data_IF_936622283566
#
_entry.id   IF_936622283566
#
_cell.length_a   1.000
_cell.length_b   1.000
_cell.length_c   1.000
_cell.angle_alpha   90.00
_cell.angle_beta   90.00
_cell.angle_gamma   90.00
#
_symmetry.space_group_name_H-M   'P 1'
#
loop_
_entity.id
_entity.type
_entity.pdbx_description
1 polymer ?
#
# COMPACT_ATOMS: atom_id res chain seq x y z
N UNK A 1 -19.94 -17.94 2.96
CA UNK A 1 -18.59 -18.46 4.59
C UNK A 1 -17.50 -18.65 3.17
N UNK A 2 -16.30 -18.07 3.47
CA UNK A 2 -15.06 -18.34 2.57
C UNK A 2 -13.99 -18.78 3.29
N UNK A 3 -13.49 -19.74 2.75
CA UNK A 3 -12.49 -20.14 3.37
C UNK A 3 -11.00 -18.99 3.18
N UNK A 4 -10.29 -18.43 4.23
CA UNK A 4 -9.27 -17.80 3.74
C UNK A 4 -8.02 -18.54 4.34
N UNK A 5 -6.82 -18.14 3.11
CA UNK A 5 -5.46 -18.36 3.99
C UNK A 5 -4.59 -16.85 4.00
N UNK A 6 -3.37 -16.77 5.10
CA UNK A 6 -2.88 -15.85 4.86
C UNK A 6 -1.41 -15.87 5.68
N UNK A 7 -0.30 -15.47 4.24
CA UNK A 7 0.81 -15.02 3.83
C UNK A 7 1.70 -13.91 5.03
N UNK A 8 2.48 -13.85 5.91
CA UNK A 8 3.01 -12.75 6.18
C UNK A 8 2.24 -12.20 7.81
N UNK A 9 1.81 -13.31 8.76
CA UNK A 9 1.26 -13.26 9.96
C UNK A 9 1.73 -12.64 10.99
N UNK A 10 3.08 -12.76 11.36
CA UNK A 10 3.93 -11.85 12.23
C UNK A 10 4.01 -10.49 11.76
N UNK A 11 3.79 -9.82 10.74
CA UNK A 11 3.74 -8.76 10.05
C UNK A 11 2.57 -7.60 10.71
N UNK A 12 3.44 -6.41 11.01
CA UNK A 12 2.72 -5.50 11.80
C UNK A 12 1.22 -4.96 11.63
N UNK A 13 1.05 -5.55 9.77
CA UNK A 13 -0.74 -5.61 9.27
C UNK A 13 -1.53 -6.58 9.40
N UNK A 14 -0.69 -7.60 9.73
CA UNK A 14 -1.73 -9.22 9.58
C UNK A 14 -2.50 -9.38 10.55
N UNK A 15 -2.88 -8.30 11.67
CA UNK A 15 -4.29 -8.33 12.71
C UNK A 15 -5.29 -7.38 12.01
N UNK A 16 -4.63 -6.58 11.28
CA UNK A 16 -6.28 -6.24 10.35
C UNK A 16 -6.66 -6.90 9.52
N UNK A 17 -6.06 -8.08 8.40
CA UNK A 17 -6.77 -8.73 7.69
C UNK A 17 -7.04 -10.25 8.79
N UNK A 18 -6.60 -10.54 9.74
CA UNK A 18 -7.52 -11.09 10.65
C UNK A 18 -8.68 -10.75 10.97
N UNK A 19 -8.88 -9.66 11.78
CA UNK A 19 -9.80 -9.21 12.06
C UNK A 19 -10.99 -8.77 10.94
N UNK A 20 -10.54 -8.47 9.58
CA UNK A 20 -11.07 -7.84 9.09
C UNK A 20 -12.07 -9.21 8.29
N UNK A 21 -11.29 -10.56 8.01
CA UNK A 21 -12.01 -11.70 7.76
C UNK A 21 -12.72 -11.94 8.45
N UNK A 22 -12.49 -11.93 9.87
CA UNK A 22 -13.69 -12.50 11.45
C UNK A 22 -14.72 -11.73 10.91
N UNK A 23 -14.58 -9.98 10.88
CA UNK A 23 -15.70 -9.60 10.79
C UNK A 23 -16.63 -9.26 9.85
N UNK A 24 -15.87 -10.03 8.31
CA UNK A 24 -16.27 -9.99 7.34
C UNK A 24 -17.60 -11.34 7.62
N UNK A 25 -17.76 -12.06 8.51
CA UNK A 25 -18.15 -13.53 8.80
C UNK A 25 -17.30 -14.67 8.17
N UNK A 26 -15.79 -15.05 8.04
CA UNK A 26 -15.50 -15.29 6.84
C UNK A 26 -14.11 -16.31 8.24
N UNK A 27 -13.75 -17.70 7.44
CA UNK A 27 -12.68 -18.94 8.38
C UNK A 27 -11.12 -18.45 7.76
N UNK A 28 -10.51 -18.66 8.63
CA UNK A 28 -8.98 -18.68 8.19
C UNK A 28 -8.36 -19.91 8.50
N UNK A 29 -8.00 -20.63 7.61
CA UNK A 29 -8.50 -21.94 7.08
C UNK A 29 -6.47 -22.44 7.35
N UNK A 30 -5.51 -21.41 7.14
CA UNK A 30 -4.16 -21.69 6.87
C UNK A 30 -3.35 -20.41 6.74
N UNK A 31 -2.16 -20.69 7.57
CA UNK A 31 -1.22 -19.44 7.36
C UNK A 31 0.54 -19.75 7.05
N UNK A 32 0.86 -18.79 7.01
CA UNK A 32 2.14 -19.21 6.47
C UNK A 32 3.05 -17.83 7.28
N UNK A 33 4.11 -18.07 7.95
CA UNK A 33 4.76 -17.14 7.81
C UNK A 33 6.52 -17.63 8.29
N UNK A 34 7.98 -17.25 8.13
CA UNK A 34 8.61 -17.73 8.14
C UNK A 34 9.53 -17.60 9.84
N UNK A 35 8.13 -16.34 10.32
CA UNK A 35 8.36 -16.33 12.18
C UNK A 35 7.53 -17.37 12.81
N UNK A 36 7.80 -17.90 13.66
CA UNK A 36 6.93 -19.05 14.83
C UNK A 36 6.48 -17.91 15.79
N UNK A 37 6.72 -16.53 15.46
CA UNK A 37 6.30 -15.24 16.62
C UNK A 37 4.75 -14.83 16.38
N UNK A 38 3.67 -15.95 16.26
CA UNK A 38 2.44 -15.36 15.81
C UNK A 38 1.47 -15.53 16.47
N UNK A 39 1.90 -15.75 17.99
CA UNK A 39 0.46 -16.20 19.02
C UNK A 39 -0.48 -14.83 18.85
N UNK A 40 -0.07 -13.90 18.10
CA UNK A 40 -1.34 -12.81 17.60
C UNK A 40 -2.97 -13.94 17.08
N UNK A 41 -2.42 -15.12 16.12
CA UNK A 41 -3.67 -15.68 15.72
C UNK A 41 -4.37 -16.20 16.59
N UNK A 42 -4.32 -16.58 18.06
CA UNK A 42 -5.06 -17.03 18.89
C UNK A 42 -6.33 -16.30 19.42
N UNK A 43 -6.25 -14.85 19.09
CA UNK A 43 -7.47 -13.97 19.46
C UNK A 43 -8.13 -13.83 17.97
N UNK A 44 -8.12 -14.15 17.35
CA UNK A 44 -8.51 -14.39 15.83
C UNK A 44 -9.18 -15.83 15.51
N UNK A 45 -7.89 -16.44 15.14
CA UNK A 45 -8.08 -17.86 14.80
C UNK A 45 -7.25 -18.96 14.93
N UNK A 46 -7.43 -19.42 16.15
CA UNK A 46 -6.92 -20.37 17.24
C UNK A 46 -6.50 -22.00 16.32
N UNK A 47 -7.85 -22.09 15.27
CA UNK A 47 -7.34 -23.42 14.52
C UNK A 47 -7.43 -23.53 13.67
N UNK A 48 -6.52 -22.31 13.04
CA UNK A 48 -5.67 -22.10 11.83
C UNK A 48 -4.29 -22.99 11.68
N UNK A 49 -4.57 -23.39 10.88
CA UNK A 49 -3.01 -24.07 10.34
C UNK A 49 -1.70 -23.23 10.31
N UNK A 50 -0.36 -23.55 10.79
CA UNK A 50 0.13 -22.64 10.72
C UNK A 50 1.61 -23.73 9.97
N UNK A 51 1.90 -22.87 9.05
CA UNK A 51 3.38 -23.12 8.47
C UNK A 51 4.14 -22.21 8.48
N UNK A 52 5.96 -22.75 8.67
CA UNK A 52 6.63 -21.62 8.47
C UNK A 52 7.78 -22.07 7.30
N UNK A 53 7.45 -23.07 6.32
CA UNK A 53 7.84 -23.32 5.39
C UNK A 53 7.06 -23.15 3.93
N UNK A 54 7.15 -22.36 2.54
CA UNK A 54 6.46 -22.16 1.87
C UNK A 54 5.92 -23.39 1.05
N UNK A 55 6.41 -24.26 0.74
CA UNK A 55 6.72 -25.92 -0.02
C UNK A 55 5.74 -26.32 0.61
N UNK A 56 5.52 -26.31 2.01
CA UNK A 56 4.52 -27.29 3.17
C UNK A 56 2.85 -26.46 2.77
N UNK A 57 2.93 -25.10 3.04
CA UNK A 57 1.94 -24.22 2.98
C UNK A 57 1.17 -24.83 1.41
N UNK A 58 1.90 -24.44 0.55
CA UNK A 58 1.73 -24.37 -1.12
C UNK A 58 0.75 -26.07 -1.41
N UNK A 59 1.49 -27.00 -0.95
CA UNK A 59 1.35 -28.41 -0.59
C UNK A 59 -0.56 -28.68 0.15
N UNK A 60 -0.13 -27.81 1.20
CA UNK A 60 -1.47 -27.84 1.78
C UNK A 60 -2.33 -27.74 1.14
N UNK A 61 -2.92 -26.25 0.94
CA UNK A 61 -3.54 -25.31 0.18
C UNK A 61 -4.15 -26.22 -1.14
N UNK A 62 -3.22 -26.79 -1.52
CA UNK A 62 -3.59 -27.56 -3.05
C UNK A 62 -4.35 -28.59 -2.67
N UNK A 63 -3.84 -29.61 -1.64
CA UNK A 63 -4.55 -30.83 -1.06
C UNK A 63 -6.36 -30.58 -0.50
N UNK A 64 -6.25 -29.37 -0.20
CA UNK A 64 -7.41 -28.50 0.28
C UNK A 64 -8.43 -28.70 -1.37
N UNK A 65 -7.63 -28.10 -2.10
CA UNK A 65 -8.51 -27.84 -3.57
C UNK A 65 -8.83 -29.07 -4.26
N UNK A 66 -8.47 -30.26 -3.80
CA UNK A 66 -9.01 -31.19 -4.19
C UNK A 66 -9.81 -32.13 -3.63
N UNK A 67 -9.89 -31.96 -2.52
CA UNK A 67 -10.74 -33.00 -1.53
C UNK A 67 -12.50 -32.41 -2.18
N UNK A 68 -12.45 -31.53 -2.74
CA UNK A 68 -14.45 -31.22 -3.02
C UNK A 68 -15.20 -31.31 -2.32
N UNK A 69 -14.42 -30.46 -0.79
CA UNK A 69 -16.18 -30.85 0.40
C UNK A 69 -16.19 -29.15 0.77
N UNK A 70 -15.81 -28.70 0.35
CA UNK A 70 -15.86 -27.41 0.68
C UNK A 70 -14.54 -26.39 0.85
N UNK A 71 -13.72 -27.04 1.15
CA UNK A 71 -12.34 -26.96 2.43
C UNK A 71 -11.54 -26.57 1.31
N UNK A 72 -11.74 -26.10 -0.23
CA UNK A 72 -11.16 -25.09 -0.59
C UNK A 72 -10.59 -23.72 -0.61
N UNK A 73 -9.36 -23.14 -0.25
CA UNK A 73 -8.88 -21.60 0.25
C UNK A 73 -9.58 -21.09 -1.13
N UNK A 74 -10.39 -20.15 -0.51
CA UNK A 74 -11.32 -19.50 -1.70
C UNK A 74 -10.18 -17.91 -2.22
N UNK A 75 -9.66 -17.84 -0.71
CA UNK A 75 -8.96 -16.37 -0.66
C UNK A 75 -7.66 -16.63 -0.09
N UNK A 76 -6.67 -16.04 -0.75
CA UNK A 76 -5.37 -15.58 0.12
C UNK A 76 -4.50 -13.84 0.32
N UNK A 77 -4.86 -13.79 1.35
CA UNK A 77 -4.81 -12.26 1.81
C UNK A 77 -3.03 -12.36 2.22
N UNK A 78 -2.27 -11.52 1.23
CA UNK A 78 -0.80 -11.21 1.08
C UNK A 78 -0.55 -10.07 1.93
N UNK A 79 0.43 -10.41 3.26
CA UNK A 79 0.61 -9.11 3.69
C UNK A 79 2.35 -9.67 4.50
N UNK A 80 3.10 -10.24 3.24
CA UNK A 80 4.32 -10.05 3.16
C UNK A 80 5.15 -9.08 2.83
N UNK A 81 6.53 -9.44 2.73
CA UNK A 81 7.32 -7.95 2.27
C UNK A 81 7.23 -7.64 0.51
N UNK A 82 7.33 -6.59 0.33
CA UNK A 82 7.08 -6.06 -1.13
C UNK A 82 7.50 -6.78 -1.95
N UNK A 83 8.48 -7.44 -1.91
CA UNK A 83 9.17 -8.27 -3.58
C UNK A 83 8.85 -9.74 -3.13
N UNK A 84 8.34 -9.93 -2.83
CA UNK A 84 7.54 -11.02 -2.37
C UNK A 84 6.13 -11.28 -2.73
N UNK A 85 5.38 -10.26 -3.04
CA UNK A 85 3.81 -9.81 -3.27
C UNK A 85 3.46 -10.76 -4.58
N UNK A 86 4.18 -10.14 -5.86
CA UNK A 86 4.07 -10.88 -7.18
C UNK A 86 4.20 -12.38 -7.04
N UNK A 87 5.49 -13.08 -6.06
CA UNK A 87 5.14 -14.56 -6.48
C UNK A 87 4.14 -15.12 -5.46
N UNK A 88 4.19 -14.18 -3.77
CA UNK A 88 2.43 -15.00 -3.33
C UNK A 88 1.30 -15.10 -3.80
N UNK A 89 1.31 -13.79 -5.38
CA UNK A 89 -0.09 -13.48 -5.69
C UNK A 89 -0.29 -15.05 -6.86
N UNK A 90 0.87 -14.84 -7.20
CA UNK A 90 1.03 -16.17 -8.21
C UNK A 90 0.74 -17.34 -7.55
N UNK A 91 1.00 -17.84 -6.61
CA UNK A 91 0.90 -19.11 -5.36
C UNK A 91 -0.60 -18.72 -5.54
N UNK A 92 -1.51 -17.80 -4.93
CA UNK A 92 -2.71 -17.90 -4.39
C UNK A 92 -3.90 -18.45 -6.15
N UNK A 93 -3.12 -17.57 -7.17
CA UNK A 93 -3.66 -17.65 -8.64
C UNK A 93 -3.49 -19.28 -9.01
N UNK A 94 -2.59 -19.75 -8.51
CA UNK A 94 -2.33 -21.13 -9.15
C UNK A 94 -2.98 -22.70 -8.62
N UNK A 95 -3.47 -22.00 -7.40
CA UNK A 95 -4.37 -22.67 -6.86
C UNK A 95 -5.68 -22.40 -6.42
N UNK A 96 -5.69 -21.75 -7.34
CA UNK A 96 -7.37 -21.58 -7.89
C UNK A 96 -7.95 -20.82 -6.69
N UNK A 97 -7.20 -19.44 -5.79
CA UNK A 97 -7.74 -19.05 -5.23
C UNK A 97 -7.47 -17.42 -5.15
N UNK A 98 -8.72 -16.56 -4.99
CA UNK A 98 -8.21 -14.91 -5.44
C UNK A 98 -7.03 -14.11 -4.63
N UNK A 99 -6.55 -13.40 -4.69
CA UNK A 99 -5.84 -12.83 -4.22
C UNK A 99 -5.92 -11.34 -3.82
N UNK A 100 -5.98 -11.34 -2.31
CA UNK A 100 -6.12 -9.65 -1.47
C UNK A 100 -4.61 -9.73 -1.26
N UNK A 101 -3.95 -8.32 -1.68
CA UNK A 101 -2.77 -7.89 -1.37
C UNK A 101 -2.74 -6.75 -0.75
N UNK A 102 -1.37 -6.63 0.55
CA UNK A 102 -1.20 -5.35 0.95
C UNK A 102 -0.41 -4.20 -0.49
N UNK A 103 -0.23 -2.93 0.14
CA UNK A 103 0.20 -2.17 -0.82
C UNK A 103 1.64 -2.17 -0.47
N UNK A 104 2.83 -1.92 -1.34
CA UNK A 104 2.66 -1.56 -2.75
C UNK A 104 1.79 -3.14 -3.38
N UNK A 105 1.20 -3.21 -4.46
CA UNK A 105 0.72 -4.47 -5.15
C UNK A 105 1.88 -5.18 -5.55
N UNK A 106 3.12 -4.25 -6.54
CA UNK A 106 4.23 -4.64 -6.86
C UNK A 106 5.47 -3.81 -6.90
N UNK A 107 6.11 -3.94 -7.00
CA UNK A 107 7.41 -2.95 -7.31
C UNK A 107 7.41 -1.88 -8.81
N UNK A 108 6.93 -2.93 -9.77
CA UNK A 108 7.44 -2.57 -11.63
C UNK A 108 6.02 -3.06 -11.77
N UNK A 109 5.83 -1.89 -13.64
CA UNK A 109 4.98 -2.11 -14.45
C UNK A 109 4.67 -3.67 -14.84
N UNK A 110 5.72 -4.52 -15.34
CA UNK A 110 6.01 -5.30 -15.97
C UNK A 110 5.63 -6.35 -14.94
N UNK A 111 5.35 -6.62 -13.83
CA UNK A 111 4.76 -7.58 -12.93
C UNK A 111 3.36 -7.21 -13.04
N UNK A 112 2.90 -6.08 -13.08
CA UNK A 112 1.15 -6.09 -13.27
C UNK A 112 0.95 -6.47 -14.58
N UNK A 113 1.60 -6.39 -15.70
CA UNK A 113 1.31 -7.49 -17.11
C UNK A 113 1.47 -8.68 -17.03
N UNK A 114 2.73 -9.20 -16.27
CA UNK A 114 2.61 -10.61 -16.39
C UNK A 114 1.72 -11.04 -14.73
N UNK A 115 0.68 -10.24 -14.43
CA UNK A 115 -0.56 -10.61 -13.61
C UNK A 115 -1.86 -10.24 -14.05
N UNK A 116 -1.91 -9.75 -14.75
CA UNK A 116 -3.02 -9.68 -15.57
C UNK A 116 -3.03 -10.84 -16.83
N UNK A 117 -1.71 -11.14 -17.42
CA UNK A 117 -2.28 -12.74 -17.71
C UNK A 117 -2.31 -13.74 -17.25
N UNK A 118 -2.00 -13.53 -16.15
CA UNK A 118 -2.42 -15.29 -14.81
C UNK A 118 -4.04 -14.78 -14.49
N UNK A 119 -4.31 -13.86 -14.37
CA UNK A 119 -5.90 -13.40 -14.51
C UNK A 119 -6.81 -14.13 -15.49
N UNK A 120 -6.13 -13.72 -16.28
CA UNK A 120 -6.29 -14.40 -17.62
C UNK A 120 -6.67 -16.06 -17.87
N UNK A 121 -5.25 -16.87 -17.29
CA UNK A 121 -5.40 -17.56 -17.81
C UNK A 121 -5.72 -18.54 -16.19
N UNK A 122 -5.91 -18.37 -14.92
CA UNK A 122 -7.00 -18.77 -14.19
C UNK A 122 -8.27 -18.49 -13.49
N UNK A 123 -8.63 -17.42 -14.59
CA UNK A 123 -10.22 -16.82 -14.18
C UNK A 123 -10.56 -16.06 -12.82
N UNK A 124 -8.80 -16.55 -12.16
CA UNK A 124 -9.46 -15.68 -10.49
C UNK A 124 -8.97 -14.44 -10.76
N UNK A 125 -9.27 -13.24 -9.48
CA UNK A 125 -9.24 -11.73 -9.62
C UNK A 125 -8.00 -11.46 -8.31
N UNK A 126 -7.46 -10.53 -8.81
CA UNK A 126 -6.21 -10.10 -7.88
C UNK A 126 -6.92 -8.66 -7.20
N UNK A 127 -7.23 -8.48 -5.60
CA UNK A 127 -7.86 -7.61 -4.97
C UNK A 127 -6.69 -6.86 -4.44
N UNK A 128 -6.74 -5.37 -4.19
CA UNK A 128 -6.09 -4.67 -3.56
C UNK A 128 -6.29 -3.80 -2.17
N UNK A 129 -5.02 -3.75 -1.85
CA UNK A 129 -5.75 -2.99 -0.08
C UNK A 129 -5.33 -1.48 -0.89
N UNK A 130 -6.42 -0.65 -0.81
CA UNK A 130 -6.25 1.16 -1.04
C UNK A 130 -7.32 1.76 0.09
N UNK A 131 -6.73 1.68 1.02
CA UNK A 131 -7.47 2.20 2.58
C UNK A 131 -7.96 3.30 2.21
N UNK A 132 -7.10 4.13 1.86
CA UNK A 132 -7.18 5.82 1.66
C UNK A 132 -8.19 6.30 0.43
N UNK A 133 -8.44 5.72 -0.42
CA UNK A 133 -9.61 5.48 -0.80
C UNK A 133 -10.66 5.53 -0.64
N UNK A 134 -10.88 4.74 0.93
CA UNK A 134 -12.25 4.32 1.77
C UNK A 134 -12.06 5.28 2.91
N UNK A 135 -11.57 6.46 2.53
CA UNK A 135 -11.50 6.95 3.89
C UNK A 135 -12.76 8.19 3.44
N UNK A 136 -13.27 8.58 4.73
CA UNK A 136 -14.66 9.42 4.12
C UNK A 136 -14.15 10.74 3.84
N UNK A 137 -13.05 11.53 4.17
CA UNK A 137 -12.67 12.57 4.29
C UNK A 137 -12.34 12.50 2.80
N UNK A 138 -11.54 11.68 2.03
CA UNK A 138 -10.68 11.19 1.01
C UNK A 138 -11.84 11.32 0.02
N UNK A 139 -12.77 10.47 0.21
CA UNK A 139 -14.25 10.42 -1.18
C UNK A 139 -15.02 11.72 -0.77
N UNK A 140 -15.12 12.54 0.36
CA UNK A 140 -15.42 13.69 -0.05
C UNK A 140 -14.76 14.35 -0.70
N UNK A 141 -13.82 15.04 -0.66
CA UNK A 141 -13.12 16.07 -1.68
C UNK A 141 -12.84 15.31 -3.10
N UNK A 142 -13.05 13.90 -3.00
CA UNK A 142 -13.00 13.36 -4.37
C UNK A 142 -13.96 13.68 -5.14
N UNK A 143 -15.65 13.37 -4.82
CA UNK A 143 -16.81 13.92 -4.85
C UNK A 143 -16.76 15.94 -5.35
N UNK A 144 -16.36 16.66 -4.59
CA UNK A 144 -16.12 18.01 -4.79
C UNK A 144 -15.45 18.16 -6.04
N UNK A 145 -14.06 17.21 -5.98
CA UNK A 145 -13.33 17.65 -7.35
C UNK A 145 -13.97 17.39 -8.60
N UNK A 146 -14.75 15.88 -8.58
CA UNK A 146 -15.29 15.76 -9.71
C UNK A 146 -16.68 16.61 -10.52
N UNK A 147 -17.14 17.00 -8.79
CA UNK A 147 -18.31 18.03 -9.10
C UNK A 147 -18.11 19.12 -10.18
N UNK A 148 -16.50 19.65 -9.62
CA UNK A 148 -16.52 21.34 -10.32
C UNK A 148 -15.83 20.96 -11.71
N UNK A 149 -16.41 21.73 -12.12
CA UNK A 149 -16.19 21.72 -14.02
C UNK A 149 -15.65 22.83 -14.62
N UNK A 150 -15.46 23.83 -13.82
CA UNK A 150 -14.54 24.93 -13.98
C UNK A 150 -13.33 24.61 -14.79
N UNK A 151 -12.48 23.59 -14.53
CA UNK A 151 -11.31 23.21 -15.30
C UNK A 151 -10.30 24.24 -14.10
N UNK A 152 -10.41 24.13 -13.31
CA UNK A 152 -9.19 24.80 -12.09
C UNK A 152 -8.45 23.74 -12.22
N UNK A 153 -7.32 24.21 -11.89
CA UNK A 153 -6.00 23.14 -11.27
C UNK A 153 -5.54 23.26 -10.08
N UNK A 154 -5.38 22.76 -9.17
CA UNK A 154 -5.09 22.72 -7.70
C UNK A 154 -3.59 22.65 -7.22
N UNK A 155 -3.34 23.92 -6.41
CA UNK A 155 -1.79 23.30 -5.59
C UNK A 155 -2.00 22.84 -4.68
N UNK A 156 -1.04 21.81 -4.69
CA UNK A 156 -1.14 20.57 -3.54
C UNK A 156 0.53 20.96 -2.77
N UNK A 157 0.78 21.15 -1.61
CA UNK A 157 2.02 21.13 -0.67
C UNK A 157 1.83 19.33 0.20
N UNK A 158 2.07 18.48 -0.12
CA UNK A 158 2.41 16.82 0.63
C UNK A 158 3.63 17.04 0.86
N UNK A 159 3.28 17.21 2.31
CA UNK A 159 4.77 16.56 3.37
C UNK A 159 4.11 15.76 4.20
N UNK A 160 4.91 14.92 4.59
CA UNK A 160 4.84 13.04 5.48
C UNK A 160 6.10 12.61 5.69
N UNK A 161 6.76 13.13 7.03
CA UNK A 161 8.15 12.42 7.74
C UNK A 161 7.02 11.83 8.86
N UNK A 162 7.34 10.98 8.56
CA UNK A 162 7.34 9.56 9.42
C UNK A 162 9.10 8.83 10.18
N UNK A 163 9.49 9.44 11.45
CA UNK A 163 10.78 9.31 11.68
C UNK A 163 11.16 7.56 12.12
N UNK A 164 12.18 7.38 11.78
CA UNK A 164 12.18 5.52 11.95
C UNK A 164 13.82 5.31 12.64
N UNK A 165 13.63 4.65 13.58
CA UNK A 165 14.93 4.33 14.28
C UNK A 165 15.81 3.24 13.53
N UNK A 166 16.91 3.19 13.76
CA UNK A 166 17.83 2.18 13.51
C UNK A 166 17.52 0.60 13.03
N UNK A 167 16.49 -0.13 13.53
CA UNK A 167 15.90 -0.81 13.21
C UNK A 167 15.58 -1.08 11.42
N UNK A 168 14.97 0.17 11.57
CA UNK A 168 14.38 0.32 10.07
C UNK A 168 15.62 0.11 9.18
N UNK A 169 16.53 0.17 9.28
CA UNK A 169 17.94 0.17 7.64
C UNK A 169 18.20 -0.96 7.92
N UNK A 170 18.02 -2.16 9.22
CA UNK A 170 18.41 -3.54 9.51
C UNK A 170 17.54 -4.25 8.83
N UNK A 171 16.22 -3.86 8.04
CA UNK A 171 15.28 -4.94 7.95
C UNK A 171 15.11 -4.36 6.41
N UNK A 172 14.68 -5.58 5.70
CA UNK A 172 14.21 -5.26 4.09
C UNK A 172 13.62 -4.32 3.74
N UNK A 173 12.72 -3.28 4.75
CA UNK A 173 12.28 -1.89 4.01
C UNK A 173 13.66 -1.10 3.76
N UNK A 174 14.58 -1.13 4.08
CA UNK A 174 15.62 0.14 3.73
C UNK A 174 16.08 -0.95 2.59
N UNK A 175 16.20 -2.03 2.19
CA UNK A 175 16.80 -2.42 0.94
C UNK A 175 15.71 -2.10 -0.18
N UNK A 176 16.37 -1.36 -0.86
CA UNK A 176 15.53 -0.68 -2.47
C UNK A 176 15.01 -2.16 -3.46
N UNK A 177 15.77 -3.06 -3.55
CA UNK A 177 15.61 -3.76 -4.16
C UNK A 177 14.21 -5.09 -3.88
N UNK A 178 14.41 -4.70 -2.74
CA UNK A 178 13.32 -4.98 -1.33
C UNK A 178 11.49 -4.51 -1.14
N UNK A 179 12.22 -2.97 -1.22
CA UNK A 179 11.06 -2.40 -0.76
C UNK A 179 10.42 -1.49 -1.77
N UNK A 180 11.33 -0.92 -2.83
CA UNK A 180 11.16 -0.17 -3.90
C UNK A 180 11.33 1.04 -2.96
N UNK A 181 12.35 1.21 -2.14
CA UNK A 181 12.64 2.85 -1.50
C UNK A 181 11.31 3.45 -0.90
N UNK A 182 11.57 4.66 -0.37
CA UNK A 182 10.54 5.08 0.65
C UNK A 182 9.62 5.75 -0.31
N UNK A 183 9.76 6.42 -1.48
CA UNK A 183 8.27 6.02 -2.29
C UNK A 183 7.73 5.46 -2.64
N UNK A 184 7.96 4.11 -2.45
CA UNK A 184 6.86 2.90 -3.04
C UNK A 184 6.74 2.63 -1.56
N UNK A 185 7.04 2.54 -0.46
CA UNK A 185 6.98 1.74 0.75
C UNK A 185 6.38 2.99 1.78
N UNK A 186 6.44 3.89 1.51
CA UNK A 186 5.38 4.79 2.06
C UNK A 186 4.71 5.63 1.09
N UNK A 187 5.35 6.73 0.32
CA UNK A 187 4.61 7.11 -0.67
C UNK A 187 3.49 6.87 -1.88
N UNK A 188 3.49 5.48 -1.68
CA UNK A 188 2.36 5.06 -2.65
C UNK A 188 1.08 5.18 -2.30
N UNK A 189 0.75 5.55 -0.81
CA UNK A 189 -0.33 6.10 -0.54
C UNK A 189 -1.00 7.12 -1.01
N UNK A 190 -0.25 7.89 -0.40
CA UNK A 190 -0.35 9.30 -1.27
C UNK A 190 -0.60 9.43 -2.68
N UNK A 191 0.65 8.77 -3.21
CA UNK A 191 0.91 8.77 -4.97
C UNK A 191 -0.51 8.58 -5.62
N UNK A 192 -1.27 7.22 -4.40
CA UNK A 192 -2.52 6.81 -5.22
C UNK A 192 -3.93 7.36 -4.98
N UNK A 193 -4.11 8.17 -3.58
CA UNK A 193 -4.78 8.76 -3.37
C UNK A 193 -4.89 10.20 -4.52
N UNK A 194 -3.75 10.47 -4.38
CA UNK A 194 -3.94 12.32 -5.09
C UNK A 194 -3.90 11.39 -6.94
N UNK A 195 -3.66 10.27 -7.12
CA UNK A 195 -3.96 10.21 -8.84
C UNK A 195 -5.71 9.81 -8.79
N UNK A 196 -5.48 9.30 -7.90
CA UNK A 196 -7.42 9.17 -7.70
C UNK A 196 -8.56 10.35 -7.46
N UNK A 197 -7.80 11.65 -6.61
CA UNK A 197 -8.69 12.07 -6.51
C UNK A 197 -8.69 13.40 -7.89
N UNK A 198 -7.51 13.56 -8.40
CA UNK A 198 -7.06 14.58 -9.00
C UNK A 198 -6.67 14.00 -10.75
N UNK A 199 -6.60 12.69 -10.72
CA UNK A 199 -6.50 12.47 -12.47
C UNK A 199 -5.47 12.10 -12.58
N UNK A 200 -4.54 11.59 -13.55
CA UNK A 200 -3.88 11.22 -14.21
C UNK A 200 -2.38 11.26 -14.38
N UNK A 201 -1.07 10.96 -14.17
CA UNK A 201 0.30 12.08 -14.15
C UNK A 201 0.63 12.38 -15.49
N UNK A 202 0.99 13.91 -15.74
CA UNK A 202 1.30 14.61 -16.88
C UNK A 202 2.81 14.34 -16.85
N UNK A 203 3.18 14.81 -15.64
CA UNK A 203 4.67 15.02 -15.43
C UNK A 203 5.11 14.66 -14.37
N UNK A 204 6.32 13.95 -13.99
CA UNK A 204 7.07 13.89 -12.88
C UNK A 204 8.34 14.08 -13.06
N UNK A 205 9.09 15.03 -12.00
CA UNK A 205 10.14 15.63 -11.65
C UNK A 205 10.31 15.48 -10.26
N UNK A 206 11.67 14.55 -10.36
CA UNK A 206 12.70 14.09 -9.06
C UNK A 206 13.31 15.27 -8.68
N UNK A 207 13.33 16.23 -7.46
CA UNK A 207 13.98 17.19 -7.03
C UNK A 207 15.50 16.38 -6.13
N UNK A 208 14.91 15.45 -4.81
CA UNK A 208 15.38 15.10 -4.07
C UNK A 208 15.39 13.71 -3.86
N UNK A 209 16.35 13.00 -3.79
CA UNK A 209 16.41 11.37 -3.62
C UNK A 209 17.59 10.73 -2.60
N UNK A 210 17.27 10.23 -1.55
CA UNK A 210 18.45 9.79 -0.57
C UNK A 210 17.68 8.26 0.19
N UNK A 211 18.51 7.79 0.68
CA UNK A 211 18.25 6.34 1.84
C UNK A 211 16.49 6.86 2.31
N UNK A 212 16.91 7.99 2.55
CA UNK A 212 16.13 8.69 4.04
C UNK A 212 15.00 9.35 3.50
N UNK A 213 15.09 10.14 2.53
CA UNK A 213 14.38 11.23 1.86
C UNK A 213 14.10 11.31 0.60
N UNK A 214 12.68 11.54 0.35
CA UNK A 214 12.40 11.84 -1.26
C UNK A 214 11.57 12.96 -1.74
N UNK A 215 11.87 13.64 -2.33
CA UNK A 215 10.90 14.95 -2.71
C UNK A 215 11.04 15.45 -4.30
N UNK A 216 10.06 16.12 -4.56
CA UNK A 216 9.46 16.22 -6.22
C UNK A 216 8.16 16.78 -6.41
N UNK A 217 8.13 16.97 -8.20
CA UNK A 217 6.74 17.50 -8.45
C UNK A 217 5.64 16.25 -8.87
N UNK A 218 4.85 16.52 -9.43
CA UNK A 218 3.99 15.73 -9.93
C UNK A 218 3.16 16.99 -10.35
N UNK A 219 3.01 16.61 -11.82
CA UNK A 219 1.85 17.56 -12.34
C UNK A 219 0.32 16.74 -12.64
N UNK A 220 -0.44 16.26 -12.46
CA UNK A 220 -1.62 15.47 -13.05
C UNK A 220 -2.61 16.18 -13.37
N UNK A 221 -3.82 15.80 -14.12
CA UNK A 221 -4.95 16.26 -14.46
C UNK A 221 -5.68 17.53 -14.00
N UNK A 222 -5.75 17.53 -12.86
CA UNK A 222 -6.25 18.54 -12.06
C UNK A 222 -5.75 18.86 -10.93
N UNK A 223 -4.10 19.03 -10.61
CA UNK A 223 -3.14 18.89 -9.46
C UNK A 223 -1.96 19.68 -10.23
N UNK A 224 -0.88 20.81 -9.46
CA UNK A 224 0.12 20.33 -8.97
C UNK A 224 0.82 20.26 -7.57
N UNK A 225 1.51 18.92 -7.66
CA UNK A 225 1.73 18.57 -6.30
C UNK A 225 3.20 18.95 -5.90
N UNK A 226 3.71 19.41 -5.29
CA UNK A 226 4.84 19.33 -4.38
C UNK A 226 4.95 18.34 -3.21
N UNK A 227 5.75 17.23 -3.50
CA UNK A 227 5.51 16.03 -2.56
C UNK A 227 7.15 15.78 -1.73
N UNK A 228 7.11 15.63 -0.45
CA UNK A 228 8.25 15.88 0.23
C UNK A 228 7.82 14.39 1.33
N UNK A 229 8.91 13.82 1.52
CA UNK A 229 8.70 12.34 2.18
C UNK A 229 10.33 12.37 2.92
N UNK A 230 9.90 11.78 4.12
CA UNK A 230 10.77 11.56 4.79
C UNK A 230 11.04 10.32 5.94
N UNK A 231 11.97 10.09 6.55
CA UNK A 231 12.07 8.86 7.45
C UNK A 231 12.77 9.69 8.62
N UNK A 232 13.52 10.63 8.37
CA UNK A 232 14.54 11.11 9.17
C UNK A 232 13.67 12.41 10.28
N UNK A 233 13.46 11.98 11.66
CA UNK A 233 12.85 12.40 12.85
C UNK A 233 13.39 14.25 12.83
N UNK A 234 14.58 14.58 12.40
CA UNK A 234 15.23 15.40 12.56
C UNK A 234 14.42 16.92 11.38
N UNK A 235 13.67 16.28 10.12
CA UNK A 235 12.59 17.02 9.67
C UNK A 235 11.48 17.27 10.14
N UNK A 236 11.28 16.54 11.08
CA UNK A 236 9.50 17.34 11.87
C UNK A 236 9.79 18.30 12.44
N UNK A 237 8.34 19.35 12.49
CA UNK A 237 8.86 20.94 13.20
C UNK A 237 9.33 20.79 14.41
N UNK A 238 9.98 21.46 15.05
CA UNK A 238 10.87 21.87 15.81
C UNK A 238 9.83 22.15 17.49
N UNK A 239 8.74 22.43 17.13
CA UNK A 239 7.72 22.28 18.36
C UNK A 239 7.03 21.26 18.43
N UNK A 240 6.49 20.51 17.88
CA UNK A 240 6.16 19.02 17.35
C UNK A 240 7.45 17.82 17.69
N UNK A 241 8.25 18.57 17.64
CA UNK A 241 9.35 17.37 17.63
C UNK A 241 9.81 17.46 19.84
N UNK A 242 9.80 18.80 19.98
CA UNK A 242 9.92 18.84 21.68
C UNK A 242 8.91 18.01 22.44
N UNK A 243 7.48 18.03 21.22
CA UNK A 243 6.28 17.47 21.96
C UNK A 243 6.82 16.01 21.78
N UNK A 244 7.74 15.18 21.64
CA UNK A 244 7.68 13.75 21.74
C UNK A 244 7.23 13.05 20.63
N UNK A 245 6.70 14.12 19.20
CA UNK A 245 5.88 13.85 17.97
C UNK A 245 7.30 13.35 17.08
N UNK A 246 7.17 11.83 16.57
CA UNK A 246 8.27 11.61 15.69
C UNK A 246 7.38 11.24 14.11
N UNK A 247 6.48 12.06 13.98
CA UNK A 247 5.55 12.07 12.86
C UNK A 247 4.80 13.30 12.60
N UNK A 248 4.79 13.77 11.12
CA UNK A 248 4.46 15.13 11.00
C UNK A 248 4.00 14.56 9.11
N UNK A 249 2.68 15.18 9.37
CA UNK A 249 1.82 14.86 8.30
C UNK A 249 1.37 16.12 7.78
N UNK A 250 1.43 16.43 6.53
CA UNK A 250 0.39 18.30 6.12
C UNK A 250 0.21 17.78 4.90
N UNK A 251 -1.03 18.49 4.05
CA UNK A 251 -1.26 18.22 2.67
C UNK A 251 -2.28 19.83 2.78
N UNK A 252 -1.60 20.55 1.98
CA UNK A 252 -2.37 21.88 1.93
C UNK A 252 -2.97 21.69 0.53
N UNK A 253 -3.71 22.12 0.15
CA UNK A 253 -4.98 22.33 -1.35
C UNK A 253 -4.93 24.02 -1.12
N UNK A 254 -4.46 24.33 -2.26
CA UNK A 254 -4.21 26.05 -2.51
C UNK A 254 -4.31 27.20 -1.19
N UNK A 255 -3.40 26.30 -0.42
CA UNK A 255 -3.05 26.99 1.21
C UNK A 255 -4.12 26.31 2.17
N UNK A 256 -5.28 25.35 1.99
CA UNK A 256 -5.98 25.13 2.90
C UNK A 256 -5.35 23.86 3.29
N UNK A 257 -5.87 23.64 4.81
CA UNK A 257 -5.51 22.45 5.45
C UNK A 257 -6.36 21.34 4.94
N UNK A 258 -5.77 20.01 4.12
CA UNK A 258 -6.69 19.12 3.80
C UNK A 258 -6.35 18.05 5.36
N UNK A 259 -7.66 18.15 6.68
CA UNK A 259 -7.35 16.52 7.80
C UNK A 259 -8.14 15.94 7.06
N UNK A 260 -7.25 14.42 7.49
CA UNK A 260 -7.88 13.42 7.05
C UNK A 260 -7.52 12.58 8.06
N UNK A 261 -7.00 12.87 9.20
CA UNK A 261 -6.27 12.12 10.52
C UNK A 261 -6.84 11.18 11.30
N UNK A 262 -8.01 11.33 11.53
CA UNK A 262 -9.30 10.46 11.95
C UNK A 262 -9.89 9.96 11.10
N UNK A 263 -10.71 8.77 11.59
CA UNK A 263 -11.34 7.78 10.31
C UNK A 263 -10.54 6.55 9.25
N UNK A 264 -9.48 5.96 10.20
CA UNK A 264 -8.57 5.14 9.93
C UNK A 264 -9.27 3.73 10.66
N UNK A 265 -9.80 3.52 11.36
CA UNK A 265 -10.53 2.93 11.84
C UNK A 265 -11.25 2.02 11.17
N UNK A 266 -11.43 0.65 11.13
CA UNK A 266 -12.23 -0.50 9.82
C UNK A 266 -12.04 -0.24 8.32
N UNK A 267 -11.37 0.69 8.21
CA UNK A 267 -10.90 0.56 6.45
C UNK A 267 -10.26 -0.44 5.85
N UNK A 268 -9.61 -1.75 6.20
CA UNK A 268 -9.29 -2.94 6.17
C UNK A 268 -10.30 -3.83 5.97
N UNK A 269 -11.72 -4.02 7.14
CA UNK A 269 -12.64 -4.66 7.13
C UNK A 269 -13.89 -4.08 5.81
N UNK A 270 -14.11 -2.86 5.64
CA UNK A 270 -14.33 -1.91 4.19
C UNK A 270 -13.90 -2.48 3.54
N UNK A 271 -12.57 -2.47 3.21
CA UNK A 271 -11.81 -3.01 1.74
C UNK A 271 -12.23 -4.68 1.97
N UNK A 272 -12.41 -5.55 2.45
CA UNK A 272 -13.15 -6.77 2.77
C UNK A 272 -14.13 -6.88 2.29
N UNK A 273 -15.39 -6.04 2.88
CA UNK A 273 -16.33 -5.92 2.49
C UNK A 273 -16.84 -5.83 1.09
N UNK A 274 -16.29 -4.92 0.34
CA UNK A 274 -16.27 -4.34 -1.05
C UNK A 274 -15.52 -5.30 -2.11
N UNK A 275 -14.30 -6.35 -1.54
CA UNK A 275 -13.77 -7.57 -2.48
C UNK A 275 -15.11 -8.55 -2.39
N UNK A 276 -15.21 -8.91 -1.02
CA UNK A 276 -16.68 -10.06 -1.04
C UNK A 276 -17.90 -9.56 -1.98
N UNK A 277 -18.28 -8.32 -1.92
CA UNK A 277 -19.13 -7.74 -2.83
C UNK A 277 -19.29 -7.68 -4.43
N UNK A 278 -17.21 -8.32 -5.12
CA UNK A 278 -16.70 -8.03 -6.39
C UNK A 278 -16.47 -6.69 -6.70
N UNK A 279 -16.67 -5.50 -6.10
CA UNK A 279 -16.20 -4.17 -6.10
C UNK A 279 -15.09 -4.07 -5.74
N UNK A 280 -13.71 -4.78 -5.24
CA UNK A 280 -12.86 -4.15 -4.77
C UNK A 280 -11.60 -4.04 -5.53
N UNK A 281 -10.44 -3.17 -5.28
CA UNK A 281 -9.60 -2.76 -6.25
C UNK A 281 -8.96 -4.01 -6.67
N UNK A 282 -8.42 -3.62 -7.86
CA UNK A 282 -7.79 -4.24 -8.78
C UNK A 282 -6.75 -4.18 -9.66
N UNK A 283 -6.04 -5.07 -10.14
CA UNK A 283 -4.48 -4.47 -10.95
C UNK A 283 -4.85 -3.06 -11.62
N UNK A 284 -5.54 -2.15 -12.27
CA UNK A 284 -5.48 -1.56 -13.30
C UNK A 284 -5.84 -0.33 -11.93
N UNK A 285 -6.48 -0.34 -10.92
CA UNK A 285 -5.86 0.74 -9.78
C UNK A 285 -4.93 0.60 -9.06
N UNK A 286 -3.91 0.15 -9.44
CA UNK A 286 -2.84 -0.30 -8.95
C UNK A 286 -1.52 0.60 -9.99
N UNK A 287 -2.00 0.34 -11.06
CA UNK A 287 -0.75 0.55 -12.43
C UNK A 287 -0.46 2.15 -11.66
N UNK A 288 -0.98 3.23 -11.54
CA UNK A 288 -1.06 4.88 -11.44
C UNK A 288 0.18 4.97 -10.70
N UNK A 289 -0.05 4.71 -9.55
CA UNK A 289 1.12 4.57 -8.39
C UNK A 289 2.30 3.36 -8.79
N UNK A 290 1.95 2.53 -9.26
CA UNK A 290 3.25 1.38 -9.49
C UNK A 290 4.31 1.98 -10.80
N UNK A 291 3.73 2.99 -11.63
CA UNK A 291 4.47 3.86 -12.67
C UNK A 291 5.01 4.72 -12.09
N UNK A 292 4.35 5.49 -10.89
CA UNK A 292 5.12 6.74 -10.61
C UNK A 292 6.00 6.51 -9.63
N UNK A 293 6.09 5.50 -8.39
CA UNK A 293 6.95 4.94 -7.61
C UNK A 293 8.18 4.32 -8.44
N UNK A 294 7.74 3.54 -9.69
CA UNK A 294 9.24 3.22 -10.79
C UNK A 294 9.92 4.50 -10.80
N UNK A 295 8.76 5.17 -12.00
CA UNK A 295 9.67 6.64 -12.76
C UNK A 295 10.42 6.96 -11.63
N UNK A 296 10.45 7.22 -10.10
CA UNK A 296 11.02 8.22 -9.59
C UNK A 296 12.04 7.21 -9.12
N UNK A 297 11.80 5.81 -9.11
CA UNK A 297 13.29 5.08 -8.55
C UNK A 297 14.28 5.15 -9.62
N UNK A 298 13.85 5.28 -10.89
CA UNK A 298 14.96 5.47 -11.95
C UNK A 298 15.13 6.58 -12.47
N UNK A 299 14.85 7.88 -11.87
CA UNK A 299 14.85 9.03 -12.64
C UNK A 299 16.21 9.65 -11.75
N UNK A 300 16.84 10.00 -12.06
CA UNK A 300 18.31 10.78 -11.42
C UNK A 300 17.25 11.90 -10.93
N UNK A 301 17.78 12.88 -9.66
CA UNK A 301 17.40 13.78 -9.13
C UNK A 301 18.33 15.23 -9.60
N UNK A 302 17.22 16.16 -10.24
CA UNK A 302 17.35 17.48 -11.20
C UNK A 302 17.74 18.41 -9.53
N UNK A 303 17.94 18.16 -8.58
CA UNK A 303 17.91 19.47 -7.95
C UNK A 303 16.82 20.54 -7.26
N UNK A 304 17.26 21.44 -6.91
CA UNK A 304 16.04 22.93 -6.90
C UNK A 304 16.20 23.25 -8.15
N UNK A 305 15.40 23.00 -9.26
CA UNK A 305 14.81 23.71 -10.30
C UNK A 305 13.25 23.78 -10.66
N UNK A 306 13.01 24.78 -10.81
CA UNK A 306 11.33 25.06 -10.73
C UNK A 306 10.75 24.71 -9.70
N UNK A 307 9.43 24.25 -9.77
CA UNK A 307 8.47 24.25 -8.57
C UNK A 307 8.89 22.74 -7.71
N UNK A 308 9.60 22.93 -7.00
CA UNK A 308 10.21 22.44 -5.55
C UNK A 308 9.54 22.42 -4.33
N UNK A 309 9.52 21.44 -3.09
CA UNK A 309 8.92 21.84 -1.98
C UNK A 309 9.69 22.76 -1.42
N UNK A 310 8.80 23.51 -0.19
CA UNK A 310 9.94 24.33 0.35
C UNK A 310 10.73 23.59 1.28
N UNK A 311 10.62 22.43 1.87
CA UNK A 311 11.33 21.36 2.98
C UNK A 311 12.68 21.37 2.77
N UNK A 312 12.91 21.52 0.84
CA UNK A 312 14.25 21.29 0.11
C UNK A 312 15.04 22.68 0.55
N UNK A 313 14.79 23.47 1.09
CA UNK A 313 15.36 24.58 1.13
C UNK A 313 16.11 24.32 2.60
N UNK A 314 15.87 23.51 3.03
CA UNK A 314 16.58 23.19 4.79
C UNK A 314 17.21 21.98 5.12
N UNK A 315 16.99 20.98 3.87
CA UNK A 315 17.18 19.99 3.77
C UNK A 315 18.45 19.47 4.67
N UNK A 316 19.60 20.44 4.13
CA UNK A 316 21.28 20.32 4.29
C UNK A 316 21.74 21.18 5.73
N UNK A 317 20.39 21.44 6.39
CA UNK A 317 20.72 22.66 7.25
C UNK A 317 20.46 21.68 8.64
#
# INVERSE_FOLDING_TARGET
>A
MYNFALIGAAGYIAPRHMQAIKETGNNLVAILDKSDSVGIIDRYFPEAALFLETERFDRHIYRLSKKGDGQQVDYVSICSPNYLHDAHIRLALRNNAYAICEKPLVLNTWNLDGLEDMEKDTGKKIFHILQLRLHPSVQKLKEKIDADKSGKIYDIDLTYITGRGKWYYYSWKADMAKSGGITTNIGVHFFDMLTYIFGQVKENIVHYKSDSTAAGFLQLERARVRWFLSLDVRHVPADLRAQGKTTYRSILIDNETFEFSDGFTDLHTRAYEKILAGEGFTLKDARNYVSICQAIRNTDAVGLIGEYHPYLQNIDK
#
